data_IF_612423504832
#
_entry.id   IF_612423504832
#
_cell.length_a   1.000
_cell.length_b   1.000
_cell.length_c   1.000
_cell.angle_alpha   90.00
_cell.angle_beta   90.00
_cell.angle_gamma   90.00
#
_symmetry.space_group_name_H-M   'P 1'
#
loop_
_entity.id
_entity.type
_entity.pdbx_description
1 polymer ?
#
# COMPACT_ATOMS: atom_id res chain seq x y z
N UNK A 1 -21.68 10.58 16.63
CA UNK A 1 -20.28 10.72 17.55
C UNK A 1 -19.93 9.40 18.37
N UNK A 2 -18.48 8.82 17.76
CA UNK A 2 -18.02 7.59 18.07
C UNK A 2 -18.02 7.52 19.44
N UNK A 3 -18.45 6.66 20.54
CA UNK A 3 -18.03 5.98 22.07
C UNK A 3 -16.99 6.81 22.54
N UNK A 4 -16.62 7.25 24.06
CA UNK A 4 -14.91 7.07 24.10
C UNK A 4 -14.39 5.90 24.73
N UNK A 5 -13.69 5.58 24.62
CA UNK A 5 -12.94 4.14 25.53
C UNK A 5 -13.25 3.91 27.06
N UNK A 6 -13.45 2.99 27.66
CA UNK A 6 -13.05 2.94 29.19
C UNK A 6 -12.53 3.59 30.13
N UNK A 7 -11.50 3.18 29.50
CA UNK A 7 -9.87 3.46 30.27
C UNK A 7 -8.77 3.45 28.91
N UNK A 8 -7.70 4.63 29.69
CA UNK A 8 -6.84 4.55 28.83
C UNK A 8 -5.48 4.72 29.53
N UNK A 9 -4.34 4.66 28.88
CA UNK A 9 -2.88 4.26 29.67
C UNK A 9 -2.14 5.19 28.72
N UNK A 10 -0.84 5.46 29.57
CA UNK A 10 0.39 6.55 28.94
C UNK A 10 1.00 5.30 28.01
N UNK A 11 1.19 6.00 26.55
CA UNK A 11 1.89 4.79 25.40
C UNK A 11 3.29 4.93 25.18
N UNK A 12 4.16 5.26 26.66
CA UNK A 12 5.22 5.82 26.34
C UNK A 12 6.04 6.58 24.95
N UNK A 13 5.15 7.08 24.28
CA UNK A 13 5.53 7.71 23.10
C UNK A 13 5.16 9.15 23.59
N UNK A 14 6.28 9.79 23.60
CA UNK A 14 6.00 11.45 23.70
C UNK A 14 4.62 12.36 23.00
N UNK A 15 4.97 11.52 21.42
CA UNK A 15 3.70 12.63 20.55
C UNK A 15 2.50 12.08 20.32
N UNK A 16 2.17 10.52 21.24
CA UNK A 16 0.73 10.46 21.02
C UNK A 16 0.29 10.06 21.91
N UNK A 17 0.86 10.55 23.22
CA UNK A 17 -0.05 10.99 24.41
C UNK A 17 -0.67 9.31 25.26
N UNK A 18 -2.21 9.57 25.73
CA UNK A 18 -2.60 8.33 26.02
C UNK A 18 -3.42 7.77 24.83
N UNK A 19 -3.62 6.10 25.16
CA UNK A 19 -4.12 5.40 24.19
C UNK A 19 -5.14 4.54 24.96
N UNK A 20 -6.26 3.75 24.18
CA UNK A 20 -7.08 3.14 25.38
C UNK A 20 -6.19 2.02 26.14
N UNK A 21 -7.09 1.74 26.99
CA UNK A 21 -5.37 0.45 27.84
C UNK A 21 -5.93 -0.75 27.05
N UNK A 22 -6.56 -0.87 26.51
CA UNK A 22 -6.72 -2.20 26.05
C UNK A 22 -6.35 -2.63 24.77
N UNK A 23 -5.31 -0.96 24.01
CA UNK A 23 -4.76 -1.87 22.60
C UNK A 23 -3.28 -1.68 22.77
N UNK A 24 -2.63 -3.09 22.26
CA UNK A 24 -1.33 -3.29 21.90
C UNK A 24 -0.56 -2.46 20.81
N UNK A 25 0.63 -1.75 21.44
CA UNK A 25 1.94 -0.56 20.71
C UNK A 25 2.46 -1.84 19.84
N UNK A 26 2.45 -1.28 18.83
CA UNK A 26 3.55 -1.93 17.68
C UNK A 26 4.10 -1.28 16.21
N UNK A 27 5.76 -1.31 16.17
CA UNK A 27 5.66 -0.53 14.86
C UNK A 27 5.44 -0.87 13.56
N UNK A 28 4.60 0.07 12.97
CA UNK A 28 3.82 -0.37 11.84
C UNK A 28 4.47 -1.20 11.01
N UNK A 29 6.12 -0.61 10.58
CA UNK A 29 7.01 -1.43 9.86
C UNK A 29 6.97 -2.66 10.25
N UNK A 30 6.59 -2.86 11.25
CA UNK A 30 7.00 -4.94 11.10
C UNK A 30 5.29 -5.61 11.13
N UNK A 31 4.51 -5.07 10.87
CA UNK A 31 3.28 -5.41 10.34
C UNK A 31 3.10 -5.54 8.44
N UNK A 32 4.33 -5.11 7.93
CA UNK A 32 4.26 -5.63 6.39
C UNK A 32 5.61 -6.34 6.07
N UNK A 33 5.62 -6.94 4.83
CA UNK A 33 6.64 -7.81 4.36
C UNK A 33 6.61 -7.10 2.59
N UNK A 34 8.01 -6.54 2.38
CA UNK A 34 8.00 -6.03 1.04
C UNK A 34 8.12 -7.31 -0.26
N UNK A 35 7.29 -7.01 -1.04
CA UNK A 35 7.18 -8.42 -2.21
C UNK A 35 8.16 -7.70 -2.93
N UNK A 36 9.66 -8.19 -3.47
CA UNK A 36 10.67 -7.94 -4.24
C UNK A 36 10.07 -8.69 -5.58
N UNK A 37 9.54 -9.82 -5.64
CA UNK A 37 8.94 -10.10 -7.07
C UNK A 37 8.85 -9.41 -8.23
N UNK A 38 10.00 -10.03 -9.66
CA UNK A 38 9.95 -9.51 -10.22
C UNK A 38 9.00 -10.00 -11.49
N UNK A 39 7.95 -9.52 -12.35
CA UNK A 39 7.28 -10.67 -13.55
C UNK A 39 7.13 -9.64 -14.40
N UNK A 40 6.73 -10.32 -15.61
CA UNK A 40 6.20 -9.57 -17.21
C UNK A 40 4.86 -9.05 -17.26
N UNK A 41 4.60 -8.27 -17.94
CA UNK A 41 3.02 -8.10 -17.90
C UNK A 41 2.26 -8.89 -18.51
N UNK A 42 3.23 -9.64 -19.81
CA UNK A 42 2.90 -10.67 -20.40
C UNK A 42 2.42 -12.09 -19.69
N UNK A 43 2.29 -12.03 -18.30
CA UNK A 43 2.57 -13.39 -17.51
C UNK A 43 1.09 -12.50 -16.54
N UNK A 44 1.04 -11.53 -15.81
CA UNK A 44 0.89 -10.81 -14.92
C UNK A 44 0.25 -9.33 -15.84
N UNK A 45 -1.05 -9.25 -15.67
CA UNK A 45 -1.67 -7.93 -16.17
C UNK A 45 -1.15 -6.45 -15.15
N UNK A 46 -1.11 -5.40 -16.29
CA UNK A 46 -0.51 -4.33 -15.63
C UNK A 46 -1.73 -3.34 -15.04
N UNK A 47 -1.24 -3.11 -13.68
CA UNK A 47 -2.54 -2.49 -13.09
C UNK A 47 -1.80 -0.87 -12.79
N UNK A 48 -2.90 0.15 -12.66
CA UNK A 48 -2.50 1.09 -12.13
C UNK A 48 -2.63 1.20 -11.04
N UNK A 49 -1.89 2.38 -10.42
CA UNK A 49 -1.84 2.50 -8.75
C UNK A 49 -2.38 4.32 -8.98
N UNK A 50 -3.91 4.28 -8.55
CA UNK A 50 -4.37 5.92 -8.14
C UNK A 50 -4.71 5.78 -7.00
N UNK A 51 -5.38 7.22 -6.73
CA UNK A 51 -6.30 7.40 -5.55
C UNK A 51 -8.04 6.85 -5.19
N UNK A 52 -8.23 6.32 -6.59
CA UNK A 52 -8.83 5.22 -6.32
C UNK A 52 -8.54 4.04 -5.78
N UNK A 53 -7.59 3.28 -5.56
CA UNK A 53 -6.89 2.11 -5.15
C UNK A 53 -6.69 1.75 -7.08
N UNK A 54 -6.15 0.26 -6.60
CA UNK A 54 -5.62 -0.50 -7.56
C UNK A 54 -6.33 -1.24 -8.31
N UNK A 55 -6.45 -0.39 -10.02
CA UNK A 55 -7.19 -0.77 -11.09
C UNK A 55 -6.54 -1.35 -11.90
N UNK A 56 -7.15 -1.96 -12.59
CA UNK A 56 -6.73 -2.24 -14.17
C UNK A 56 -5.99 -0.96 -15.18
N UNK A 57 -4.84 -1.47 -15.82
CA UNK A 57 -3.95 -0.35 -16.06
C UNK A 57 -4.87 0.70 -17.62
N UNK A 58 -4.85 2.24 -16.72
CA UNK A 58 -5.30 2.85 -16.78
C UNK A 58 -5.16 3.47 -18.68
N UNK A 59 -5.96 3.64 -19.66
CA UNK A 59 -5.83 4.38 -20.77
C UNK A 59 -4.25 5.32 -21.15
N UNK A 60 -4.42 6.45 -19.98
CA UNK A 60 -4.26 7.80 -19.62
C UNK A 60 -2.80 7.42 -19.05
N UNK A 61 -2.48 6.00 -18.31
CA UNK A 61 -1.44 6.18 -17.93
C UNK A 61 -0.07 5.75 -18.25
N UNK A 62 1.14 6.55 -18.52
CA UNK A 62 2.41 6.64 -18.63
C UNK A 62 2.46 4.75 -18.95
N UNK A 63 2.65 4.35 -19.71
CA UNK A 63 3.04 2.99 -19.98
C UNK A 63 5.08 2.78 -20.67
N UNK A 64 5.31 1.90 -19.85
CA UNK A 64 6.85 1.37 -19.42
C UNK A 64 7.10 0.97 -21.15
N UNK A 65 8.08 1.05 -21.44
CA UNK A 65 8.46 -0.08 -22.72
C UNK A 65 9.29 -1.52 -22.34
N UNK A 66 9.54 -1.10 -20.94
CA UNK A 66 10.01 -2.75 -20.16
C UNK A 66 9.07 -2.88 -19.85
N UNK A 67 8.31 -3.93 -20.37
CA UNK A 67 7.50 -5.10 -20.01
C UNK A 67 7.63 -6.04 -18.73
N UNK A 68 8.82 -6.85 -19.03
CA UNK A 68 9.82 -8.00 -18.28
C UNK A 68 10.06 -7.48 -17.24
N UNK A 69 9.93 -6.14 -16.79
CA UNK A 69 10.60 -5.65 -15.66
C UNK A 69 9.60 -5.26 -14.39
N UNK A 70 8.78 -5.68 -14.27
CA UNK A 70 7.58 -5.52 -13.43
C UNK A 70 7.52 -5.58 -11.78
N UNK A 71 7.06 -5.83 -10.81
CA UNK A 71 6.92 -5.68 -9.44
C UNK A 71 5.62 -6.71 -9.36
N UNK A 72 5.38 -7.52 -9.11
CA UNK A 72 4.09 -8.49 -8.79
C UNK A 72 3.43 -7.53 -7.74
N UNK A 73 2.30 -7.87 -8.60
CA UNK A 73 1.23 -7.65 -6.64
C UNK A 73 -0.09 -8.96 -6.96
N UNK A 74 -0.11 -8.97 -5.71
CA UNK A 74 -1.05 -9.69 -5.07
C UNK A 74 -2.38 -8.93 -4.21
N UNK A 75 -3.60 -9.93 -4.71
CA UNK A 75 -5.12 -8.98 -3.56
C UNK A 75 -4.42 -9.35 -2.49
N UNK A 76 -4.82 -8.18 -1.51
CA UNK A 76 -4.27 -7.97 -0.08
C UNK A 76 -3.17 -7.31 0.07
N UNK A 77 -2.19 -7.09 -0.81
CA UNK A 77 -0.77 -6.52 -0.75
C UNK A 77 -1.19 -4.93 -1.17
N UNK A 78 -0.96 -4.14 0.24
CA UNK A 78 -0.45 -2.69 0.08
C UNK A 78 0.10 -1.90 -1.01
N UNK A 79 -0.21 -1.15 -1.85
CA UNK A 79 0.91 -0.86 -3.02
C UNK A 79 0.69 0.84 -3.11
N UNK A 80 2.08 1.22 -3.19
CA UNK A 80 2.54 2.73 -3.15
C UNK A 80 3.15 3.09 -4.36
N UNK A 81 2.55 4.00 -4.99
CA UNK A 81 3.54 4.53 -5.86
C UNK A 81 4.36 5.85 -5.19
N UNK A 82 5.81 5.99 -5.18
CA UNK A 82 6.73 6.57 -4.38
C UNK A 82 6.70 8.13 -5.31
N UNK A 83 6.32 8.00 -6.47
CA UNK A 83 5.99 9.63 -7.15
C UNK A 83 4.89 10.18 -7.33
N UNK A 84 3.63 9.43 -6.74
CA UNK A 84 2.19 9.93 -6.71
C UNK A 84 1.24 9.77 -5.49
N UNK A 85 2.01 8.92 -4.80
CA UNK A 85 1.69 8.76 -3.00
C UNK A 85 1.87 10.23 -2.22
N UNK A 86 2.38 11.50 -2.42
CA UNK A 86 1.70 12.78 -1.80
C UNK A 86 0.62 13.07 -2.52
N UNK A 87 0.06 12.75 -3.67
CA UNK A 87 -1.38 12.69 -4.07
C UNK A 87 -2.53 11.83 -3.82
N UNK A 88 -1.94 11.10 -3.13
CA UNK A 88 -2.55 9.89 -2.52
C UNK A 88 -2.94 8.84 -3.62
N UNK A 89 -1.99 8.48 -4.19
CA UNK A 89 -2.03 7.35 -5.45
C UNK A 89 -1.73 5.97 -4.20
N UNK A 90 -2.58 5.52 -3.62
CA UNK A 90 -1.54 4.05 -2.68
C UNK A 90 -3.55 3.95 -2.81
N UNK A 91 -3.01 1.83 -2.06
CA UNK A 91 -4.32 1.38 -1.80
C UNK A 91 -3.74 -0.22 -1.57
N UNK A 92 -4.87 -0.98 -0.89
CA UNK A 92 -4.72 -2.37 -1.15
C UNK A 92 -5.26 -2.92 -2.76
N UNK A 93 -4.47 -3.71 -2.57
CA UNK A 93 -5.25 -4.27 -4.40
C UNK A 93 -6.20 -5.43 -3.95
N UNK A 94 -7.46 -5.78 -5.04
CA UNK A 94 -8.18 -6.59 -5.08
C UNK A 94 -7.92 -8.00 -5.96
N UNK A 95 -6.95 -7.25 -6.57
CA UNK A 95 -6.26 -7.79 -7.99
C UNK A 95 -5.08 -8.28 -7.79
N UNK A 96 -5.04 -9.77 -8.66
CA UNK A 96 -3.27 -9.80 -9.00
C UNK A 96 -2.65 -9.27 -10.07
N UNK A 97 -1.46 -9.00 -10.29
CA UNK A 97 -1.20 -8.07 -11.84
C UNK A 97 0.48 -7.33 -11.64
N UNK A 98 0.94 -6.66 -12.54
CA UNK A 98 1.86 -6.10 -12.15
C UNK A 98 1.85 -4.69 -12.38
N UNK A 99 3.02 -4.00 -11.54
CA UNK A 99 2.85 -2.26 -11.03
C UNK A 99 4.39 -2.23 -11.42
N UNK A 100 4.57 -1.03 -12.23
CA UNK A 100 6.01 -0.41 -11.96
C UNK A 100 6.84 -0.06 -11.14
N UNK A 101 8.32 -0.51 -11.63
CA UNK A 101 9.53 -0.54 -10.83
C UNK A 101 9.62 0.72 -9.49
N UNK A 102 8.78 1.63 -9.83
CA UNK A 102 8.91 2.78 -9.26
C UNK A 102 8.01 2.80 -7.62
N UNK A 103 7.40 1.87 -7.52
CA UNK A 103 6.63 1.39 -6.15
C UNK A 103 7.24 0.59 -5.16
N UNK A 104 6.45 1.10 -4.02
CA UNK A 104 7.37 0.00 -2.46
C UNK A 104 6.34 -0.87 -2.15
#
# INVERSE_FOLDING_TARGET
MFEKYSEYRDSGVKWLGEVPKNWELTRLGTRFEERRTKVSDKDFAPLSVTKNGILPQLDSAAKSNDGDNRKLVKSGDFVINSRSDIKGSSGVSNLDGSVSLIIL
#
